data_IF_663860311743
#
_entry.id   IF_663860311743
#
_cell.length_a   1.000
_cell.length_b   1.000
_cell.length_c   1.000
_cell.angle_alpha   90.00
_cell.angle_beta   90.00
_cell.angle_gamma   90.00
#
_symmetry.space_group_name_H-M   'P 1'
#
loop_
_entity.id
_entity.type
_entity.pdbx_description
1 polymer ?
#
# COMPACT_ATOMS: atom_id res chain seq x y z
N UNK A 1 12.82 -4.18 -6.74
CA UNK A 1 11.48 -4.52 -6.13
C UNK A 1 11.74 -5.34 -4.88
N UNK A 2 12.14 -5.44 -3.91
CA UNK A 2 11.81 -6.04 -3.12
C UNK A 2 10.50 -6.21 -1.92
N UNK A 3 9.34 -5.42 -2.23
CA UNK A 3 8.26 -4.85 -1.40
C UNK A 3 7.10 -6.21 -1.83
N UNK A 4 7.23 -6.85 -2.95
CA UNK A 4 6.14 -7.79 -4.02
C UNK A 4 6.01 -8.78 -2.80
N UNK A 5 7.63 -9.04 -2.56
CA UNK A 5 7.12 -10.80 -1.55
C UNK A 5 6.36 -10.48 0.20
N UNK A 6 6.33 -8.51 0.32
CA UNK A 6 5.39 -8.65 1.28
C UNK A 6 4.65 -8.50 1.80
N UNK A 7 4.24 -7.56 0.55
CA UNK A 7 2.95 -7.30 -0.28
C UNK A 7 2.11 -8.48 -0.64
N UNK A 8 2.54 -9.56 -0.67
CA UNK A 8 1.96 -10.93 -1.28
C UNK A 8 1.63 -11.66 0.11
N UNK A 9 2.80 -11.77 0.92
CA UNK A 9 2.23 -12.00 2.36
C UNK A 9 1.52 -11.30 3.51
N UNK A 10 1.61 -10.27 3.44
CA UNK A 10 0.41 -9.65 4.11
C UNK A 10 -1.13 -9.95 4.40
N UNK A 11 -1.48 -10.12 5.24
CA UNK A 11 -2.73 -10.22 5.39
C UNK A 11 -4.13 -9.07 4.53
N UNK A 12 -2.91 -7.65 4.50
CA UNK A 12 -3.78 -6.75 3.55
C UNK A 12 -2.72 -5.66 3.64
N UNK A 13 -2.34 -5.98 1.79
CA UNK A 13 -1.09 -5.65 1.18
C UNK A 13 -1.60 -4.29 1.00
N UNK A 14 -1.21 -3.38 1.24
CA UNK A 14 -1.42 -1.43 0.93
C UNK A 14 0.02 -1.44 0.03
N UNK A 15 -0.41 0.16 -0.57
CA UNK A 15 0.67 0.14 -1.64
C UNK A 15 -0.02 1.63 -2.16
N UNK A 16 1.03 2.94 -2.08
CA UNK A 16 1.04 4.08 -2.10
C UNK A 16 0.00 4.46 -3.42
N UNK A 17 -0.38 5.30 -4.26
CA UNK A 17 -0.50 5.88 -5.51
C UNK A 17 0.21 6.07 -6.28
N UNK A 18 1.22 6.39 -5.98
CA UNK A 18 2.73 6.84 -6.66
C UNK A 18 3.95 5.95 -6.88
N UNK A 19 3.43 4.12 -6.15
CA UNK A 19 4.02 3.32 -7.03
C UNK A 19 3.88 2.57 -8.02
N UNK A 20 5.20 1.96 -8.43
CA UNK A 20 5.21 1.55 -9.66
C UNK A 20 4.21 0.56 -9.95
N UNK A 21 3.55 0.66 -11.51
CA UNK A 21 2.43 -0.30 -11.65
C UNK A 21 2.20 -1.39 -11.29
N UNK A 22 2.79 -2.58 -11.38
CA UNK A 22 3.50 -3.97 -10.66
C UNK A 22 3.46 -4.24 -9.22
N UNK A 23 3.80 -3.36 -9.03
CA UNK A 23 3.94 -2.88 -7.35
C UNK A 23 2.02 -3.08 -6.89
N UNK A 24 1.57 -1.42 -7.56
CA UNK A 24 -0.02 -1.50 -7.51
C UNK A 24 -0.90 -3.02 -7.85
N UNK A 25 -0.37 -3.74 -9.00
CA UNK A 25 -0.98 -4.99 -9.37
C UNK A 25 -1.31 -5.89 -8.57
N UNK A 26 -0.59 -5.95 -7.13
CA UNK A 26 -0.54 -6.63 -5.98
C UNK A 26 -0.99 -6.08 -4.92
N UNK A 27 -1.12 -5.02 -5.09
CA UNK A 27 -2.35 -4.42 -3.65
C UNK A 27 -3.52 -5.19 -3.44
N UNK A 28 -3.77 -4.97 -2.24
CA UNK A 28 -5.21 -5.31 -1.56
C UNK A 28 -6.21 -3.98 -1.62
N UNK A 29 -5.41 -3.05 -1.35
CA UNK A 29 -5.55 -1.74 -1.18
C UNK A 29 -4.73 -0.44 -1.38
N UNK A 30 -5.48 0.18 -2.46
CA UNK A 30 -4.27 1.89 -2.90
C UNK A 30 -4.73 2.95 -1.83
N UNK A 31 -3.80 3.12 -1.47
CA UNK A 31 -3.95 4.37 -0.41
C UNK A 31 -3.19 5.62 -1.57
N UNK A 32 -3.58 6.89 -0.89
CA UNK A 32 -2.78 8.47 -1.10
C UNK A 32 -1.32 8.12 -1.69
N UNK A 33 -0.60 9.67 -2.17
CA UNK A 33 0.52 9.35 -2.77
C UNK A 33 1.53 9.09 -1.27
N UNK A 34 2.55 9.12 -1.70
CA UNK A 34 3.12 9.31 -0.37
C UNK A 34 3.54 10.67 0.14
N UNK A 35 3.20 11.50 -0.63
CA UNK A 35 3.45 13.50 -0.40
C UNK A 35 2.12 13.59 0.44
N UNK A 36 0.89 12.65 0.30
CA UNK A 36 -0.34 13.38 0.65
C UNK A 36 -0.89 12.31 1.89
N UNK A 37 -0.04 12.14 2.68
CA UNK A 37 0.27 11.37 4.04
C UNK A 37 -0.43 9.76 4.07
N UNK A 38 -0.66 8.85 2.43
CA UNK A 38 -0.93 7.63 2.33
C UNK A 38 -1.07 6.51 3.23
N UNK A 39 0.10 6.60 4.34
CA UNK A 39 0.58 5.50 4.92
C UNK A 39 -0.33 6.05 6.13
N UNK A 40 -0.74 7.72 6.78
CA UNK A 40 -1.19 7.58 7.99
C UNK A 40 -3.10 7.48 7.77
N UNK A 41 -3.30 7.72 6.55
CA UNK A 41 -4.51 7.31 6.18
C UNK A 41 -5.09 5.92 6.55
N UNK A 42 -4.28 4.56 6.03
CA UNK A 42 -4.46 3.48 6.17
C UNK A 42 -4.64 3.28 7.38
N UNK A 43 -3.24 3.78 8.13
CA UNK A 43 -3.61 3.27 9.57
C UNK A 43 -5.30 3.87 10.53
N UNK A 44 -5.24 5.39 9.89
CA UNK A 44 -6.60 5.40 10.84
C UNK A 44 -7.68 4.74 10.35
N UNK A 45 -8.03 3.97 8.68
CA UNK A 45 -9.29 3.57 8.28
C UNK A 45 -9.16 2.32 8.74
N UNK A 46 -8.40 1.76 9.02
CA UNK A 46 -7.81 -0.15 9.01
C UNK A 46 -7.52 -0.04 10.47
N UNK A 47 -6.83 0.10 11.54
CA UNK A 47 -6.11 0.42 12.81
C UNK A 47 -7.00 0.99 14.10
N UNK A 48 -7.28 2.05 13.80
CA UNK A 48 -7.45 3.09 14.97
C UNK A 48 -9.36 3.04 14.68
#
# INVERSE_FOLDING_TARGET
YNDLEMIDLAGLGVVVANAPPEVQARADYITARNTEDGVALVIEKFIL
#
